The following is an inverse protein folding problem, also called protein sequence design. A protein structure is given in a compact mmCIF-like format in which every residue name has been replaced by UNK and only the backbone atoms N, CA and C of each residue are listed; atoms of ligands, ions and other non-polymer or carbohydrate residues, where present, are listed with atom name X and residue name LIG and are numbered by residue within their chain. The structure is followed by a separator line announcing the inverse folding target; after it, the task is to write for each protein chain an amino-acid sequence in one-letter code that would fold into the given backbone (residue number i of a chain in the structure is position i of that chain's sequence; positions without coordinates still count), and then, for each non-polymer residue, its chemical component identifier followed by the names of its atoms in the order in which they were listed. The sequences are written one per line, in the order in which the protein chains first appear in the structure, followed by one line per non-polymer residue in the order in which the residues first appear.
data_IF_082598622815
#
_entry.id   IF_082598622815
#
_cell.length_a   1.000
_cell.length_b   1.000
_cell.length_c   1.000
_cell.angle_alpha   90.00
_cell.angle_beta   90.00
_cell.angle_gamma   90.00
#
_symmetry.space_group_name_H-M   'P 1'
#
loop_
_entity.id
_entity.type
_entity.pdbx_description
1 polymer ?
#
# COMPACT_ATOMS: atom_id res chain seq x y z
N UNK A 1 -11.66 -1.71 10.36
CA UNK A 1 -11.22 -2.86 9.48
C UNK A 1 -12.00 -2.33 7.74
N UNK A 2 -12.94 -1.58 7.79
CA UNK A 2 -13.84 -1.41 6.63
C UNK A 2 -13.38 -0.53 5.82
N UNK A 3 -12.87 0.34 6.35
CA UNK A 3 -11.53 1.46 5.34
C UNK A 3 -10.79 0.79 4.86
N UNK A 4 -10.10 0.28 5.54
CA UNK A 4 -8.76 -0.87 5.09
C UNK A 4 -8.56 -1.69 4.10
N UNK A 5 -9.90 -2.44 3.73
CA UNK A 5 -10.52 -2.84 2.83
C UNK A 5 -10.88 -2.43 1.60
N UNK A 6 -11.53 -1.67 1.93
CA UNK A 6 -11.79 -0.40 0.44
C UNK A 6 -10.45 -0.34 -0.27
N UNK A 7 -9.56 0.74 0.91
CA UNK A 7 -8.09 0.76 0.08
C UNK A 7 -7.82 0.23 -0.54
N UNK A 8 -7.70 -1.33 -0.17
CA UNK A 8 -6.92 -2.43 -0.62
C UNK A 8 -7.26 -2.61 -1.73
N UNK A 9 -8.67 -2.64 -1.85
CA UNK A 9 -9.61 -2.69 -3.42
C UNK A 9 -9.15 -1.51 -4.49
N UNK A 10 -9.29 -0.54 -3.68
CA UNK A 10 -8.86 0.69 -4.72
C UNK A 10 -7.86 0.28 -5.54
N UNK A 11 -6.36 0.32 -4.45
CA UNK A 11 -4.98 0.15 -4.83
C UNK A 11 -5.49 -0.77 -5.84
N UNK A 12 -5.82 -1.96 -5.46
CA UNK A 12 -5.49 -3.49 -6.24
C UNK A 12 -6.31 -2.93 -7.88
N UNK A 13 -6.84 -2.68 -7.66
CA UNK A 13 -8.51 -2.09 -9.05
C UNK A 13 -6.87 -1.14 -9.96
N UNK A 14 -6.56 0.10 -9.40
CA UNK A 14 -5.64 0.97 -9.42
C UNK A 14 -4.40 -0.05 -10.58
N UNK A 15 -3.95 -1.15 -9.73
CA UNK A 15 -2.88 -1.54 -10.42
C UNK A 15 -3.16 -2.29 -11.19
N UNK A 16 -4.63 -2.97 -11.39
CA UNK A 16 -5.23 -3.61 -12.84
C UNK A 16 -5.20 -3.08 -13.68
N UNK A 17 -5.66 -1.93 -13.66
CA UNK A 17 -6.33 -0.86 -14.92
C UNK A 17 -4.85 -0.30 -15.19
N UNK A 18 -3.94 -0.40 -14.77
CA UNK A 18 -2.20 0.22 -15.25
C UNK A 18 -1.66 -0.90 -15.84
N UNK A 19 -1.42 -2.10 -15.61
CA UNK A 19 -1.58 -3.70 -15.76
C UNK A 19 -1.64 -3.53 -17.13
N UNK A 20 -3.01 -3.10 -17.35
CA UNK A 20 -4.10 -3.55 -19.25
C UNK A 20 -3.26 -2.25 -20.12
N UNK A 21 -2.25 -1.36 -19.32
CA UNK A 21 -2.01 -0.34 -20.29
C UNK A 21 -0.23 -0.38 -20.36
N UNK A 22 -0.10 -0.99 -19.37
CA UNK A 22 1.65 -1.27 -19.47
C UNK A 22 1.85 -2.92 -18.96
N UNK A 23 3.17 -3.37 -19.29
CA UNK A 23 3.51 -4.83 -19.30
C UNK A 23 4.00 -4.83 -17.97
N UNK A 24 3.40 -4.66 -17.14
CA UNK A 24 3.18 -4.87 -15.58
C UNK A 24 2.77 -6.44 -15.37
N UNK A 25 3.55 -6.81 -14.40
CA UNK A 25 3.18 -8.26 -14.02
C UNK A 25 1.98 -8.33 -13.14
N UNK A 26 1.28 -9.78 -13.32
CA UNK A 26 -0.33 -10.23 -12.49
C UNK A 26 0.09 -10.16 -11.22
N UNK A 27 -0.37 -9.12 -10.41
CA UNK A 27 -0.74 -9.01 -8.70
C UNK A 27 -1.46 -10.08 -8.66
N UNK A 28 -1.08 -10.97 -7.38
CA UNK A 28 -1.60 -12.11 -6.85
C UNK A 28 -1.63 -11.89 -5.48
N UNK A 29 -3.15 -11.69 -4.57
CA UNK A 29 -3.01 -11.49 -3.25
C UNK A 29 -3.40 -12.29 -2.17
N UNK A 30 -2.55 -12.81 -1.40
CA UNK A 30 -3.06 -13.93 -0.04
C UNK A 30 -3.36 -13.08 0.82
N UNK A 31 -3.61 -13.77 1.79
CA UNK A 31 -4.09 -13.36 3.06
C UNK A 31 -4.00 -14.52 4.21
N UNK A 32 -2.67 -14.70 5.55
CA UNK A 32 -2.68 -15.59 6.15
C UNK A 32 -3.80 -15.20 7.53
N UNK A 33 -4.26 -14.43 7.51
CA UNK A 33 -5.53 -14.01 8.75
C UNK A 33 -4.84 -14.13 9.73
N UNK A 34 -3.79 -13.99 10.59
CA UNK A 34 -3.10 -14.09 11.49
C UNK A 34 -3.10 -12.52 12.56
N UNK A 35 -4.08 -11.62 12.28
CA UNK A 35 -3.76 -10.35 12.57
C UNK A 35 -2.45 -9.66 12.49
N UNK A 36 -1.38 -10.09 11.78
CA UNK A 36 -0.41 -9.56 12.01
C UNK A 36 -0.10 -8.60 10.81
N UNK A 37 0.83 -7.33 11.30
CA UNK A 37 0.80 -6.40 10.49
C UNK A 37 2.40 -6.26 9.04
N UNK A 38 2.35 -7.79 9.26
CA UNK A 38 3.62 -8.12 8.15
C UNK A 38 3.27 -8.98 6.83
N UNK A 39 3.73 -8.52 5.76
CA UNK A 39 3.63 -9.43 4.74
C UNK A 39 5.48 -8.98 4.23
N UNK A 40 5.02 -10.62 3.33
CA UNK A 40 6.51 -10.48 2.28
C UNK A 40 5.93 -10.76 0.81
N UNK A 41 6.61 -9.70 -0.50
CA UNK A 41 6.56 -9.41 -1.54
C UNK A 41 7.78 -10.68 -2.30
N UNK A 42 6.80 -11.02 -3.15
CA UNK A 42 7.89 -12.09 -4.38
C UNK A 42 7.70 -11.16 -5.74
N UNK A 43 8.56 -11.36 -6.83
CA UNK A 43 8.37 -11.86 -7.92
C UNK A 43 8.86 -13.52 -8.79
N UNK A 44 7.71 -13.82 -9.40
CA UNK A 44 8.66 -15.04 -10.12
C UNK A 44 7.06 -15.34 -11.01
N UNK A 45 7.67 -15.87 -12.66
CA UNK A 45 7.11 -16.33 -13.60
C UNK A 45 6.28 -15.18 -14.05
N UNK A 46 6.46 -13.68 -13.77
CA UNK A 46 5.69 -13.06 -14.31
C UNK A 46 4.75 -13.10 -13.38
N UNK A 47 4.39 -13.17 -11.85
CA UNK A 47 3.51 -13.24 -11.24
C UNK A 47 4.65 -12.46 -9.30
N UNK A 48 3.73 -11.13 -9.29
CA UNK A 48 4.07 -10.15 -8.24
C UNK A 48 3.04 -10.98 -7.26
N UNK A 49 3.26 -11.48 -6.27
CA UNK A 49 3.14 -12.17 -5.02
C UNK A 49 3.47 -11.42 -3.75
N UNK A 50 1.96 -10.90 -3.57
CA UNK A 50 1.84 -10.81 -1.78
C UNK A 50 1.42 -11.44 -0.95
N UNK A 51 1.85 -12.18 0.07
CA UNK A 51 1.52 -12.68 1.12
C UNK A 51 0.98 -11.33 2.57
N UNK A 52 -0.03 -11.14 3.17
CA UNK A 52 0.09 -10.62 3.94
C UNK A 52 -0.65 -11.00 5.95
N UNK A 53 -0.55 -10.82 6.62
CA UNK A 53 -1.00 -11.40 7.68
C UNK A 53 -2.18 -10.79 7.98
N UNK A 54 -2.63 -9.44 7.98
CA UNK A 54 -3.76 -8.95 7.87
C UNK A 54 -4.14 -8.05 6.36
N UNK A 55 -5.34 -7.12 6.15
CA UNK A 55 -5.59 -6.23 5.15
C UNK A 55 -5.11 -5.06 5.32
N UNK A 56 -4.73 -4.41 6.68
CA UNK A 56 -4.09 -3.13 6.87
C UNK A 56 -2.63 -4.07 6.24
N UNK A 57 -2.08 -4.58 6.62
CA UNK A 57 -0.35 -5.43 5.81
C UNK A 57 -0.19 -5.57 4.41
N UNK A 58 -1.67 -5.74 3.69
CA UNK A 58 -1.56 -6.01 2.09
C UNK A 58 -1.77 -4.67 1.67
N UNK A 59 -2.70 -3.32 2.33
CA UNK A 59 -2.73 -2.11 1.70
C UNK A 59 -0.87 -1.40 2.23
N UNK A 60 -0.39 -1.51 3.21
CA UNK A 60 1.06 -0.90 3.16
C UNK A 60 1.98 -1.69 2.06
N UNK A 61 1.50 -2.81 1.60
CA UNK A 61 2.80 -3.72 0.35
C UNK A 61 1.95 -3.49 -0.78
N UNK A 62 1.06 -3.41 -1.26
CA UNK A 62 0.52 -2.33 -2.47
C UNK A 62 1.11 -1.05 -2.67
N UNK A 63 1.08 0.13 -1.30
CA UNK A 63 1.87 1.13 -1.67
C UNK A 63 2.75 0.76 -1.59
N UNK A 64 4.26 -0.01 -0.86
CA UNK A 64 5.33 0.32 -0.97
C UNK A 64 5.68 -0.17 -1.95
N UNK A 65 5.20 -0.93 -2.67
CA UNK A 65 5.59 -1.71 -4.13
C UNK A 65 5.15 -1.44 -5.38
N UNK A 66 4.77 -0.09 -5.30
CA UNK A 66 4.08 0.46 -6.31
C UNK A 66 5.44 1.48 -6.73
N UNK A 67 6.24 1.60 -6.07
CA UNK A 67 7.52 2.52 -6.11
C UNK A 67 8.36 1.45 -7.09
N UNK A 68 8.86 0.05 -6.20
CA UNK A 68 9.87 -0.67 -7.09
C UNK A 68 9.17 -1.33 -8.60
N UNK A 69 7.59 -1.15 -8.40
CA UNK A 69 7.06 -1.49 -10.12
C UNK A 69 7.39 -0.49 -10.96
N UNK A 70 7.41 1.17 -10.63
CA UNK A 70 7.25 1.67 -11.40
C UNK A 70 8.58 2.30 -11.99
N UNK A 71 9.84 1.87 -10.81
CA UNK A 71 11.15 2.05 -10.89
C UNK A 71 11.48 0.60 -12.42
N UNK A 72 10.63 -0.22 -12.62
CA UNK A 72 11.00 -1.89 -12.85
C UNK A 72 12.19 -2.36 -12.47
N UNK A 73 12.06 -2.40 -10.87
CA UNK A 73 13.13 -3.31 -9.98
C UNK A 73 12.12 -4.63 -9.62
N UNK A 74 12.33 -5.55 -10.82
CA UNK A 74 11.75 -6.93 -10.48
C UNK A 74 12.27 -7.54 -9.93
N UNK A 75 13.18 -7.72 -8.61
CA UNK A 75 13.60 -8.86 -8.53
C UNK A 75 12.79 -10.11 -7.83
N UNK A 76 13.59 -11.21 -7.79
CA UNK A 76 12.93 -12.47 -7.26
C UNK A 76 11.86 -12.07 -5.89
N UNK A 77 13.00 -11.57 -4.83
CA UNK A 77 12.68 -11.19 -3.65
C UNK A 77 12.38 -9.55 -3.85
N UNK A 78 11.43 -9.05 -3.61
CA UNK A 78 10.86 -7.52 -3.70
C UNK A 78 11.14 -6.80 -2.24
N UNK A 79 10.68 -7.67 -1.14
CA UNK A 79 10.85 -7.06 -0.12
C UNK A 79 10.11 -7.70 1.30
N UNK A 80 9.86 -7.42 2.31
CA UNK A 80 9.39 -7.82 3.23
C UNK A 80 9.43 -6.77 4.37
N UNK A 81 8.20 -6.97 5.56
CA UNK A 81 7.84 -5.62 6.40
C UNK A 81 7.48 -6.35 7.57
N UNK A 82 8.20 -6.40 8.67
CA UNK A 82 7.70 -7.56 10.03
C UNK A 82 7.83 -6.53 10.79
N UNK A 83 6.74 -5.19 11.25
CA UNK A 83 6.96 -4.30 12.07
C UNK A 83 7.35 -4.97 13.91
N UNK A 84 8.21 -4.04 14.34
CA UNK A 84 8.86 -4.68 15.65
C UNK A 84 7.92 -3.91 16.73
N UNK A 85 7.30 -2.84 16.31
CA UNK A 85 6.37 -2.15 16.90
C UNK A 85 5.04 -2.00 16.72
N UNK A 86 3.79 -2.22 17.58
CA UNK A 86 2.78 -1.95 16.91
C UNK A 86 2.15 -0.65 16.81
N UNK A 87 2.21 0.07 18.07
CA UNK A 87 2.16 1.71 17.62
C UNK A 87 3.05 2.17 16.94
N UNK A 88 2.90 3.32 15.76
CA UNK A 88 3.79 3.83 14.42
C UNK A 88 3.00 5.45 13.94
N UNK A 89 2.91 5.94 15.30
CA UNK A 89 2.16 7.37 14.96
C UNK A 89 2.52 8.36 14.16
N UNK A 90 2.09 9.30 13.35
CA UNK A 90 2.40 10.40 13.06
C UNK A 90 2.23 11.58 12.98
N UNK A 91 2.66 12.35 13.55
CA UNK A 91 2.66 13.65 14.24
C UNK A 91 2.71 14.78 13.46
N UNK A 92 1.53 15.08 12.61
CA UNK A 92 1.38 16.56 11.49
C UNK A 92 1.03 18.11 12.65
N UNK A 93 2.01 18.57 12.48
CA UNK A 93 1.18 19.72 12.76
C UNK A 93 0.89 20.62 11.58
N UNK A 94 -0.74 20.52 12.15
CA UNK A 94 -1.37 21.58 11.36
C UNK A 94 -1.40 23.06 11.86
N UNK A 95 -1.12 23.75 10.76
CA UNK A 95 -1.35 25.18 11.56
C UNK A 95 -2.78 26.09 10.63
N UNK A 96 -3.50 25.87 11.65
CA UNK A 96 -4.62 27.05 11.04
C UNK A 96 -4.58 27.89 11.03
N UNK A 97 -4.63 28.90 9.62
CA UNK A 97 -4.18 30.01 9.87
C UNK A 97 -6.06 30.74 9.51
N UNK A 98 -6.63 31.15 10.26
CA UNK A 98 -7.52 31.90 10.46
C UNK A 98 -7.97 32.85 10.25
N UNK A 99 -8.13 33.31 8.99
CA UNK A 99 -7.63 34.65 8.05
C UNK A 99 -9.13 35.36 9.11
N UNK A 100 -9.52 35.88 9.66
CA UNK A 100 -10.25 37.51 9.78
C UNK A 100 -10.62 38.01 8.40
N UNK A 101 -11.26 37.79 7.72
CA UNK A 101 -11.82 39.26 6.69
C UNK A 101 -12.68 40.10 7.15
N UNK A 102 -11.84 41.07 7.55
CA UNK A 102 -12.73 42.26 8.05
C UNK A 102 -13.88 42.71 6.85
N UNK A 103 -15.05 41.98 7.17
CA UNK A 103 -16.12 43.29 5.84
C UNK A 103 -16.83 43.68 7.11
N UNK A 104 -15.97 44.97 7.84
CA UNK A 104 -16.94 46.35 7.97
C UNK A 104 -16.13 47.76 7.02
N UNK A 105 -16.88 47.79 6.23
CA UNK A 105 -16.82 49.66 5.49
C UNK A 105 -17.57 49.17 4.78
#
# INVERSE_FOLDING_TARGET
MRKCQELATVLATEYAEKAKNTRLPKLVLSLKNNESESYCARYAAGKLTIEAGSLLAQTYAICQLGTAIKAGHLSDFIGENNPRFPLRPLWLKAITEIYLTDSLS
#
